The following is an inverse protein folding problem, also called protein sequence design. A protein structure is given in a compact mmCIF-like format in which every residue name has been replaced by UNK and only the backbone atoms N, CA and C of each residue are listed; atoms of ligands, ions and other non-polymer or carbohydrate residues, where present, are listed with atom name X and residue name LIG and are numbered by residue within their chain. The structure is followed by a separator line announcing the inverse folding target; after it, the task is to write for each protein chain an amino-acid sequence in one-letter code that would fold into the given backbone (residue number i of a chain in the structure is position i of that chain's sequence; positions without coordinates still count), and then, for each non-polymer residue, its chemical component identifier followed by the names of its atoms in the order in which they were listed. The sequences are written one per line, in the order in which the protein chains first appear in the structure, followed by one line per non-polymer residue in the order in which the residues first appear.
data_IF_470996810719
#
_entry.id   IF_470996810719
#
_cell.length_a   1.000
_cell.length_b   1.000
_cell.length_c   1.000
_cell.angle_alpha   90.00
_cell.angle_beta   90.00
_cell.angle_gamma   90.00
#
_symmetry.space_group_name_H-M   'P 1'
#
loop_
_entity.id
_entity.type
_entity.pdbx_description
1 polymer ?
#
# COMPACT_ATOMS: atom_id res chain seq x y z
N UNK A 1 -4.87 5.46 9.72
CA UNK A 1 -5.09 4.87 11.15
C UNK A 1 -5.91 3.86 11.48
N UNK A 2 -5.43 2.49 11.22
CA UNK A 2 -5.85 1.13 11.79
C UNK A 2 -6.44 1.37 13.22
N UNK A 3 -7.57 1.20 13.75
CA UNK A 3 -7.96 0.48 14.63
C UNK A 3 -6.76 -0.73 15.46
N UNK A 4 -6.37 -1.14 14.65
CA UNK A 4 -5.52 -2.20 15.58
C UNK A 4 -4.42 -2.37 14.05
N UNK A 5 -2.90 -2.83 14.20
CA UNK A 5 -2.45 -3.18 13.20
C UNK A 5 -2.66 -4.31 12.32
N UNK A 6 -2.81 -4.40 11.31
CA UNK A 6 -3.05 -5.62 10.39
C UNK A 6 -1.42 -5.96 9.82
N UNK A 7 -1.24 -7.36 9.88
CA UNK A 7 -0.21 -8.29 9.14
C UNK A 7 0.09 -7.86 8.02
N UNK A 8 1.32 -7.55 7.73
CA UNK A 8 1.63 -6.93 6.44
C UNK A 8 1.28 -8.21 5.11
N UNK A 9 1.62 -9.80 5.15
CA UNK A 9 1.69 -10.97 4.59
C UNK A 9 -0.31 -11.16 4.15
N UNK A 10 -1.11 -10.25 5.10
CA UNK A 10 -2.57 -10.47 4.89
C UNK A 10 -2.79 -9.01 4.25
N UNK A 11 -2.47 -8.08 4.40
CA UNK A 11 -3.06 -7.11 3.68
C UNK A 11 -3.10 -6.95 2.34
N UNK A 12 -3.69 -6.57 1.48
CA UNK A 12 -4.20 -6.25 0.20
C UNK A 12 -4.83 -4.67 0.15
N UNK A 13 -3.89 -4.11 -0.83
CA UNK A 13 -3.95 -2.15 -1.05
C UNK A 13 -4.74 -2.82 -2.50
N UNK A 14 -5.83 -1.60 -2.60
CA UNK A 14 -6.81 -2.00 -3.93
C UNK A 14 -6.81 -0.17 -4.50
N UNK A 15 -6.19 0.14 -5.51
CA UNK A 15 -6.11 1.23 -5.81
C UNK A 15 -7.20 1.89 -6.63
N UNK A 16 -8.45 3.13 -6.34
CA UNK A 16 -9.87 3.12 -7.31
C UNK A 16 -9.35 4.09 -8.07
N UNK A 17 -8.97 4.19 -9.74
CA UNK A 17 -8.60 5.83 -9.72
C UNK A 17 -10.06 5.75 -11.58
N UNK A 18 -9.65 6.65 -12.15
CA UNK A 18 -11.25 7.01 -13.00
C UNK A 18 -10.08 6.33 -14.27
N UNK A 19 -11.00 5.77 -14.77
CA UNK A 19 -11.05 4.58 -16.57
C UNK A 19 -10.03 4.86 -17.39
N UNK A 20 -9.09 6.34 -17.35
CA UNK A 20 -8.03 6.77 -18.12
C UNK A 20 -6.84 6.51 -17.87
N UNK A 21 -6.70 5.20 -16.79
CA UNK A 21 -5.24 5.56 -15.99
C UNK A 21 -5.10 4.25 -15.64
N UNK A 22 -5.30 2.74 -16.22
CA UNK A 22 -5.89 1.38 -15.35
C UNK A 22 -4.53 0.60 -15.52
N UNK A 23 -4.01 1.18 -16.82
CA UNK A 23 -2.86 -0.21 -16.32
C UNK A 23 -1.97 0.26 -15.69
N UNK A 24 -1.29 1.86 -15.19
CA UNK A 24 -0.08 1.45 -14.58
C UNK A 24 -0.35 1.97 -13.34
N UNK A 25 -1.47 1.74 -12.96
CA UNK A 25 -2.20 1.77 -11.44
C UNK A 25 -2.07 0.14 -11.34
N UNK A 26 -2.38 -0.59 -12.31
CA UNK A 26 -2.24 -2.25 -11.73
C UNK A 26 -0.93 -2.58 -11.55
N UNK A 27 -0.19 -2.15 -12.18
CA UNK A 27 1.54 -2.80 -12.18
C UNK A 27 1.69 -2.04 -10.75
N UNK A 28 1.75 -0.41 -10.50
CA UNK A 28 1.51 -0.21 -8.89
C UNK A 28 1.12 -0.98 -8.02
N UNK A 29 -0.01 -1.63 -8.16
CA UNK A 29 -0.96 -2.04 -7.29
C UNK A 29 -0.25 -3.45 -7.39
N UNK A 30 -0.59 -4.75 -8.63
CA UNK A 30 0.48 -5.49 -8.34
C UNK A 30 2.05 -5.68 -7.72
N UNK A 31 2.94 -4.85 -7.99
CA UNK A 31 4.13 -4.41 -6.70
C UNK A 31 4.33 -4.23 -5.59
N UNK A 32 3.18 -3.38 -4.85
CA UNK A 32 2.90 -3.17 -3.54
C UNK A 32 2.09 -4.25 -3.07
N UNK A 33 1.56 -5.22 -3.72
CA UNK A 33 1.05 -6.56 -3.12
C UNK A 33 1.86 -7.26 -2.95
N UNK A 34 2.89 -7.16 -4.04
CA UNK A 34 4.04 -8.62 -3.94
C UNK A 34 4.58 -8.51 -3.02
N UNK A 35 5.38 -6.67 -2.92
CA UNK A 35 5.92 -6.55 -1.53
C UNK A 35 5.30 -6.84 -0.34
N UNK A 36 3.96 -6.55 -0.30
CA UNK A 36 3.22 -6.66 1.74
C UNK A 36 3.32 -8.40 1.74
N UNK A 37 3.16 -9.18 0.73
CA UNK A 37 3.00 -10.83 0.31
C UNK A 37 4.63 -11.36 0.75
N UNK A 38 5.59 -10.81 0.33
CA UNK A 38 6.47 -11.01 0.62
C UNK A 38 7.74 -10.51 1.74
N UNK A 39 6.71 -9.96 2.37
CA UNK A 39 7.39 -9.42 4.25
C UNK A 39 7.17 -10.52 4.97
N UNK A 40 8.12 -10.78 6.29
CA UNK A 40 8.39 -11.95 7.01
C UNK A 40 7.02 -11.17 7.86
N UNK A 41 6.59 -12.40 8.43
CA UNK A 41 5.14 -13.00 9.11
C UNK A 41 5.18 -11.96 10.49
N UNK A 42 6.26 -11.55 10.96
CA UNK A 42 6.24 -10.21 12.39
C UNK A 42 6.37 -8.53 11.81
N UNK A 43 6.24 -8.78 10.71
CA UNK A 43 5.66 -7.22 10.33
C UNK A 43 4.36 -6.98 10.18
N UNK A 44 3.37 -5.57 10.96
CA UNK A 44 2.54 -5.16 10.77
C UNK A 44 2.20 -3.98 10.42
N UNK A 45 1.11 -2.86 8.93
CA UNK A 45 1.43 -1.62 8.96
C UNK A 45 0.26 -1.22 9.90
N UNK A 46 1.04 0.70 10.49
CA UNK A 46 0.54 0.43 11.54
C UNK A 46 -0.48 1.86 10.36
N UNK A 47 -0.01 2.61 9.21
CA UNK A 47 -0.79 2.92 8.24
C UNK A 47 -0.92 2.97 7.23
N UNK A 48 -1.07 3.19 6.12
CA UNK A 48 -1.23 3.74 4.72
C UNK A 48 -1.50 5.07 4.49
N UNK A 49 -0.62 5.34 3.87
CA UNK A 49 -0.60 6.88 3.55
C UNK A 49 -0.53 6.91 2.08
N UNK A 50 -1.69 7.31 1.38
CA UNK A 50 -2.07 7.97 -0.10
C UNK A 50 -1.78 9.34 -0.26
N UNK A 51 -1.40 9.35 -1.42
CA UNK A 51 -1.59 10.71 -2.81
C UNK A 51 -1.48 10.85 -3.68
N UNK A 52 -2.77 11.61 -4.15
CA UNK A 52 -2.53 12.03 -5.56
C UNK A 52 -2.33 13.30 -6.19
N UNK A 53 -1.39 13.26 -6.11
CA UNK A 53 -1.26 14.47 -6.84
C UNK A 53 -1.77 14.55 -8.41
N UNK A 54 -3.05 15.26 -8.83
CA UNK A 54 -2.99 15.50 -10.52
C UNK A 54 -2.36 15.78 -11.54
N UNK A 55 -2.36 15.21 -12.61
CA UNK A 55 -1.88 16.02 -13.65
C UNK A 55 -0.72 16.33 -13.73
N UNK A 56 0.52 16.49 -13.44
CA UNK A 56 1.93 17.17 -13.69
C UNK A 56 2.06 17.64 -15.31
N UNK A 57 2.59 18.85 -15.25
CA UNK A 57 2.61 19.54 -16.14
C UNK A 57 2.98 18.63 -17.93
N UNK A 58 3.44 17.41 -17.58
CA UNK A 58 3.88 16.52 -18.73
C UNK A 58 2.92 15.51 -19.14
N UNK A 59 1.30 15.67 -18.43
CA UNK A 59 0.33 14.82 -18.59
C UNK A 59 0.57 13.71 -18.00
N UNK A 60 1.60 13.25 -16.94
CA UNK A 60 1.41 12.11 -16.05
C UNK A 60 0.91 12.56 -14.81
N UNK A 61 0.15 11.57 -14.63
CA UNK A 61 -0.72 11.50 -12.71
C UNK A 61 0.94 11.31 -11.84
N UNK A 62 0.82 12.04 -10.79
CA UNK A 62 1.49 11.36 -9.88
C UNK A 62 1.19 10.62 -8.57
N UNK A 63 1.31 9.57 -8.49
CA UNK A 63 0.73 8.89 -7.43
C UNK A 63 1.96 8.34 -6.30
N UNK A 64 1.56 8.68 -5.20
CA UNK A 64 2.68 8.52 -4.34
C UNK A 64 1.62 7.58 -2.96
N UNK A 65 2.68 7.01 -2.60
CA UNK A 65 2.32 5.79 -1.45
C UNK A 65 3.62 5.79 -0.44
N UNK A 66 3.06 5.57 1.26
CA UNK A 66 4.33 5.41 1.83
C UNK A 66 3.58 4.53 2.90
N UNK A 67 3.50 2.94 3.01
CA UNK A 67 3.43 2.34 3.96
C UNK A 67 4.34 2.81 4.93
N UNK A 68 3.70 2.51 6.28
CA UNK A 68 4.23 2.92 7.45
C UNK A 68 3.89 1.55 8.60
N UNK A 69 5.41 0.61 8.23
CA UNK A 69 5.16 -0.59 9.34
C UNK A 69 6.27 -0.64 10.31
N UNK A 70 5.97 -1.62 11.01
CA UNK A 70 7.06 -2.17 12.05
C UNK A 70 6.95 -3.30 12.14
N UNK A 71 7.82 -4.05 13.46
CA UNK A 71 8.24 -5.34 13.69
C UNK A 71 6.44 -5.28 14.74
N UNK A 72 5.87 -6.55 14.70
CA UNK A 72 4.76 -7.05 15.43
C UNK A 72 5.33 -6.94 17.40
N UNK A 73 4.74 -6.76 17.98
CA UNK A 73 4.95 -7.42 19.53
C UNK A 73 4.38 -8.80 19.27
N UNK A 74 4.65 -9.26 20.50
CA UNK A 74 4.01 -10.83 20.69
C UNK A 74 2.54 -10.94 20.80
N UNK A 75 2.27 -9.99 21.32
CA UNK A 75 0.58 -10.03 21.71
C UNK A 75 0.04 -10.02 20.24
N UNK A 76 0.70 -9.37 19.25
CA UNK A 76 0.14 -8.79 18.02
C UNK A 76 0.37 -10.31 16.89
N UNK A 77 1.56 -11.51 17.73
CA UNK A 77 1.57 -12.32 17.03
C UNK A 77 0.43 -13.73 17.75
N UNK A 78 -0.16 -13.57 18.73
CA UNK A 78 -1.15 -14.63 19.42
C UNK A 78 -2.33 -14.50 18.56
#
# INVERSE_FOLDING_TARGET
MFSRPLRAINTEVMLFTSSEYNNDVEDLQEGINSWLKAQPDNIVIEDIIYNHCGISSRGKDILSMAIISRTASAKELE
#
